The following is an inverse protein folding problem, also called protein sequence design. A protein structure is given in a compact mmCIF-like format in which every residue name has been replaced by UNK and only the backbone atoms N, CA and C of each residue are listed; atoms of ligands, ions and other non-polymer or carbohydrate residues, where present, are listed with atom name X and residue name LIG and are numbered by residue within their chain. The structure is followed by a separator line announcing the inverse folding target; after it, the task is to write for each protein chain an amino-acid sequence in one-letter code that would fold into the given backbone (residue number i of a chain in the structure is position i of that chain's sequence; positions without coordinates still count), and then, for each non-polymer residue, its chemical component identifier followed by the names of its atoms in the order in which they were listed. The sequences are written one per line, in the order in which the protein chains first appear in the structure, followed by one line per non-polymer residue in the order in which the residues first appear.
data_IF_044472550908
#
_entry.id   IF_044472550908
#
_cell.length_a   1.000
_cell.length_b   1.000
_cell.length_c   1.000
_cell.angle_alpha   90.00
_cell.angle_beta   90.00
_cell.angle_gamma   90.00
#
_symmetry.space_group_name_H-M   'P 1'
#
loop_
_entity.id
_entity.type
_entity.pdbx_description
1 polymer ?
#
# COMPACT_ATOMS: atom_id res chain seq x y z
N UNK A 1 -2.81 11.43 -38.79
CA UNK A 1 -1.97 10.43 -37.73
C UNK A 1 -1.53 11.49 -36.63
N UNK A 2 -2.03 11.52 -35.19
CA UNK A 2 -1.46 12.61 -34.23
C UNK A 2 -0.66 11.60 -33.75
N UNK A 3 0.83 12.23 -33.90
CA UNK A 3 1.89 11.81 -33.31
C UNK A 3 1.96 11.92 -32.07
N UNK A 4 1.85 10.52 -30.82
CA UNK A 4 2.23 10.53 -29.27
C UNK A 4 3.32 11.57 -29.33
N UNK A 5 3.36 12.57 -29.23
CA UNK A 5 4.85 12.84 -28.01
C UNK A 5 5.12 12.35 -26.84
N UNK A 6 6.19 11.54 -27.18
CA UNK A 6 7.08 10.89 -25.51
C UNK A 6 7.52 12.07 -24.53
N UNK A 7 7.10 11.46 -23.21
CA UNK A 7 7.64 12.46 -22.14
C UNK A 7 8.88 11.30 -21.88
N UNK A 8 9.80 12.13 -21.84
CA UNK A 8 11.52 11.23 -20.82
C UNK A 8 11.60 12.45 -19.60
N UNK A 9 11.70 11.38 -18.59
CA UNK A 9 11.60 11.82 -17.42
C UNK A 9 13.55 10.83 -16.89
N UNK A 10 14.28 11.49 -16.61
CA UNK A 10 15.61 11.47 -16.09
C UNK A 10 15.61 11.84 -14.54
N UNK A 11 16.25 10.73 -14.04
CA UNK A 11 15.81 10.81 -12.46
C UNK A 11 17.78 11.18 -12.42
N UNK A 12 18.48 11.96 -11.61
CA UNK A 12 19.71 11.32 -11.21
C UNK A 12 20.17 10.15 -10.12
N UNK A 13 21.16 9.78 -10.56
CA UNK A 13 21.67 8.45 -10.69
C UNK A 13 22.68 8.24 -8.86
N UNK A 14 23.07 9.94 -8.45
CA UNK A 14 24.06 10.02 -7.80
C UNK A 14 23.34 10.66 -6.50
N UNK A 15 22.75 10.53 -5.38
CA UNK A 15 22.17 11.82 -4.42
C UNK A 15 22.88 10.94 -2.99
N UNK A 16 23.13 12.10 -2.45
CA UNK A 16 24.38 12.48 -1.32
C UNK A 16 23.36 12.82 -0.03
N UNK A 17 23.26 12.61 1.08
CA UNK A 17 23.11 12.38 2.60
C UNK A 17 24.08 13.59 3.40
N UNK A 18 24.48 14.50 3.30
CA UNK A 18 25.85 15.06 3.70
C UNK A 18 27.10 13.92 3.10
N UNK A 19 28.11 13.18 3.73
CA UNK A 19 29.08 12.83 2.49
C UNK A 19 28.57 11.16 2.16
N UNK A 20 27.51 10.68 2.42
CA UNK A 20 27.14 9.71 2.26
C UNK A 20 26.45 9.34 1.16
N UNK A 21 27.04 8.33 0.04
CA UNK A 21 25.93 8.19 -1.25
C UNK A 21 24.82 7.21 -1.10
N UNK A 22 23.71 7.22 -1.63
CA UNK A 22 22.59 6.82 -1.40
C UNK A 22 22.90 5.55 -2.44
N UNK A 23 22.26 4.14 -2.25
CA UNK A 23 22.31 3.37 -3.22
C UNK A 23 20.85 3.83 -4.14
N UNK A 24 20.33 3.10 -5.63
CA UNK A 24 19.21 3.22 -6.02
C UNK A 24 18.00 2.62 -5.60
N UNK A 25 18.12 1.66 -4.70
CA UNK A 25 17.08 0.85 -3.79
C UNK A 25 16.85 2.32 -2.67
N UNK A 26 17.54 3.26 -2.19
CA UNK A 26 17.36 4.15 -1.46
C UNK A 26 16.37 5.24 -2.24
N UNK A 27 17.19 5.36 -3.59
CA UNK A 27 16.77 6.30 -4.73
C UNK A 27 14.96 6.44 -5.01
N UNK A 28 14.70 5.16 -5.01
CA UNK A 28 13.37 4.54 -5.41
C UNK A 28 12.15 4.79 -4.62
N UNK A 29 12.28 5.17 -3.47
CA UNK A 29 12.19 5.68 -2.35
C UNK A 29 11.49 6.91 -2.26
N UNK A 30 12.44 7.97 -2.68
CA UNK A 30 12.28 8.80 -3.15
C UNK A 30 11.08 9.51 -3.86
N UNK A 31 10.03 9.62 -2.93
CA UNK A 31 8.51 10.33 -3.67
C UNK A 31 8.35 11.74 -3.71
N UNK A 32 8.77 12.60 -2.91
CA UNK A 32 8.58 14.09 -2.45
C UNK A 32 8.91 14.94 -3.13
N UNK A 33 8.89 14.55 -5.02
CA UNK A 33 9.95 15.52 -5.46
C UNK A 33 8.92 16.96 -5.58
N UNK A 34 9.46 17.91 -5.61
CA UNK A 34 9.04 19.56 -5.26
C UNK A 34 9.63 20.70 -6.42
N UNK A 35 8.64 21.35 -7.42
CA UNK A 35 8.89 22.08 -8.79
C UNK A 35 10.17 22.91 -7.95
N UNK A 36 11.45 23.22 -8.88
CA UNK A 36 12.21 23.64 -8.45
C UNK A 36 11.41 25.23 -9.17
N UNK A 37 11.47 26.22 -8.60
CA UNK A 37 11.27 27.80 -8.87
C UNK A 37 12.04 28.28 -9.71
N UNK A 38 11.70 28.52 -10.88
CA UNK A 38 12.77 29.31 -12.08
C UNK A 38 12.52 30.58 -12.11
N UNK A 39 12.31 31.40 -11.45
CA UNK A 39 11.63 32.77 -11.00
C UNK A 39 12.50 33.62 -10.61
N UNK A 40 13.18 34.70 -11.76
CA UNK A 40 14.47 35.31 -11.31
C UNK A 40 15.42 34.79 -12.53
N UNK A 41 15.40 33.37 -12.58
CA UNK A 41 16.59 32.97 -13.32
C UNK A 41 17.07 33.34 -14.85
N UNK A 42 17.72 33.63 -15.50
CA UNK A 42 17.75 33.64 -17.04
C UNK A 42 18.24 32.09 -17.90
N UNK A 43 17.61 32.83 -19.05
CA UNK A 43 17.60 31.37 -20.15
C UNK A 43 19.24 30.89 -20.19
N UNK A 44 18.98 29.25 -20.05
CA UNK A 44 20.17 29.37 -20.28
C UNK A 44 21.26 29.73 -21.51
N UNK A 45 20.62 29.66 -22.71
CA UNK A 45 20.63 29.76 -24.07
C UNK A 45 19.60 30.68 -24.84
N UNK A 46 20.32 31.36 -25.81
CA UNK A 46 19.52 32.84 -26.65
C UNK A 46 18.46 32.09 -27.24
N UNK A 47 18.13 31.26 -27.14
CA UNK A 47 16.72 30.41 -27.57
C UNK A 47 15.85 29.77 -26.73
N UNK A 48 16.16 29.66 -25.80
CA UNK A 48 15.32 29.25 -24.81
C UNK A 48 14.40 30.32 -23.75
N UNK A 49 13.31 29.99 -23.90
CA UNK A 49 12.21 31.09 -22.98
C UNK A 49 12.12 30.14 -21.88
N UNK A 50 11.81 31.16 -20.63
CA UNK A 50 11.53 30.66 -19.19
C UNK A 50 9.88 31.47 -18.97
N UNK A 51 8.90 30.08 -18.97
CA UNK A 51 7.47 30.19 -18.79
C UNK A 51 6.50 29.54 -17.98
N UNK A 52 6.02 29.90 -17.53
CA UNK A 52 5.07 28.78 -16.08
C UNK A 52 6.16 28.30 -15.32
N UNK A 53 7.25 28.00 -15.22
CA UNK A 53 8.39 27.61 -14.27
C UNK A 53 8.70 26.21 -15.38
N UNK A 54 8.78 26.67 -16.47
CA UNK A 54 9.59 25.61 -17.49
C UNK A 54 10.20 26.43 -18.64
N UNK A 55 11.55 25.64 -18.93
CA UNK A 55 12.21 26.17 -19.77
C UNK A 55 11.55 25.43 -21.38
N UNK A 56 11.45 26.26 -22.02
CA UNK A 56 10.59 26.17 -23.46
C UNK A 56 11.67 26.31 -24.34
N UNK A 57 12.49 25.46 -25.27
CA UNK A 57 12.82 25.40 -26.31
C UNK A 57 12.23 25.61 -27.56
N UNK A 58 12.08 26.87 -28.27
CA UNK A 58 11.09 27.15 -29.66
C UNK A 58 12.07 27.37 -30.46
N UNK A 59 11.19 27.06 -31.64
CA UNK A 59 12.25 27.73 -33.09
C UNK A 59 11.66 29.21 -33.38
N UNK A 60 10.46 29.05 -33.04
CA UNK A 60 10.26 30.82 -33.01
C UNK A 60 9.72 31.27 -31.30
N UNK A 61 11.17 32.56 -31.61
CA UNK A 61 10.16 32.79 -30.37
C UNK A 61 9.13 33.83 -29.97
N UNK A 62 8.55 34.01 -29.61
CA UNK A 62 7.22 34.61 -28.80
C UNK A 62 5.86 34.53 -29.16
N UNK A 63 5.86 33.05 -29.76
CA UNK A 63 4.78 32.12 -30.68
C UNK A 63 3.99 31.61 -29.37
N UNK A 64 2.96 31.21 -29.65
CA UNK A 64 2.07 30.09 -29.01
C UNK A 64 2.94 28.98 -28.76
N UNK A 65 2.60 28.10 -27.74
CA UNK A 65 3.88 26.63 -27.62
C UNK A 65 2.99 25.85 -29.11
N UNK A 66 3.68 25.20 -30.42
CA UNK A 66 3.39 24.49 -31.41
C UNK A 66 3.94 22.70 -30.74
N UNK A 67 3.50 21.82 -31.50
CA UNK A 67 3.73 20.61 -31.36
C UNK A 67 5.11 20.29 -32.40
N UNK A 68 5.77 20.25 -31.77
CA UNK A 68 7.37 20.18 -31.58
C UNK A 68 8.33 20.88 -30.94
N UNK A 69 8.00 21.82 -29.65
CA UNK A 69 8.66 22.31 -29.28
C UNK A 69 8.90 21.55 -27.81
N UNK A 70 10.06 21.82 -27.54
CA UNK A 70 10.32 21.25 -26.23
C UNK A 70 9.98 22.09 -24.82
N UNK A 71 9.58 21.35 -23.86
CA UNK A 71 9.48 21.98 -22.53
C UNK A 71 9.91 20.98 -21.50
N UNK A 72 11.12 21.79 -20.42
CA UNK A 72 11.67 20.97 -19.51
C UNK A 72 11.23 21.64 -18.48
N UNK A 73 11.20 20.82 -17.22
CA UNK A 73 10.65 21.07 -16.23
C UNK A 73 12.31 20.44 -14.54
N UNK A 74 12.21 20.96 -13.80
CA UNK A 74 13.04 20.58 -13.00
C UNK A 74 12.23 20.12 -11.86
N UNK A 75 12.85 18.78 -10.79
CA UNK A 75 12.94 18.42 -9.35
C UNK A 75 13.57 18.70 -8.70
N UNK A 76 13.39 18.83 -7.38
CA UNK A 76 14.04 18.21 -6.19
C UNK A 76 13.13 17.59 -4.90
N UNK A 77 13.97 16.53 -4.58
CA UNK A 77 13.27 16.04 -3.21
C UNK A 77 14.03 16.40 -2.17
N UNK A 78 15.45 17.42 -2.44
CA UNK A 78 15.91 17.74 -1.29
C UNK A 78 16.99 18.90 -1.51
N UNK A 79 16.78 19.60 -0.54
CA UNK A 79 17.71 20.91 -0.77
C UNK A 79 18.70 21.31 0.41
N UNK A 80 19.77 20.97 0.49
CA UNK A 80 20.66 21.39 1.48
C UNK A 80 21.86 23.00 1.31
N UNK A 81 21.64 23.45 1.93
CA UNK A 81 23.12 24.66 1.82
C UNK A 81 22.10 26.04 1.34
N UNK A 82 22.88 26.45 0.19
CA UNK A 82 22.36 28.17 0.07
C UNK A 82 21.35 27.98 -1.29
N UNK A 83 21.13 27.06 -1.68
CA UNK A 83 20.24 26.56 -2.68
C UNK A 83 18.51 26.58 -2.30
N UNK A 84 18.20 26.82 -1.13
CA UNK A 84 16.84 26.54 -0.51
C UNK A 84 16.22 27.90 -1.11
N UNK A 85 16.62 29.00 -2.15
CA UNK A 85 15.91 29.85 -2.33
C UNK A 85 15.21 29.28 -4.01
N UNK A 86 16.18 28.28 -4.43
CA UNK A 86 15.63 27.84 -5.68
C UNK A 86 14.46 26.88 -5.71
N UNK A 87 14.31 26.50 -4.64
CA UNK A 87 13.27 25.32 -3.95
C UNK A 87 12.18 25.84 -3.25
N UNK A 88 10.65 25.73 -3.36
CA UNK A 88 9.72 26.66 -2.66
C UNK A 88 9.49 25.12 -1.52
N UNK A 89 10.67 25.38 -0.31
CA UNK A 89 10.38 24.56 0.71
C UNK A 89 11.76 24.81 1.20
N UNK A 90 11.21 25.16 2.67
CA UNK A 90 12.24 24.94 4.21
C UNK A 90 13.42 23.90 3.91
N UNK A 91 14.68 23.58 4.50
CA UNK A 91 15.66 22.75 4.62
C UNK A 91 15.01 21.44 4.47
N UNK A 92 15.34 20.65 3.68
CA UNK A 92 14.76 18.85 3.44
C UNK A 92 15.91 18.30 4.96
N UNK A 93 15.00 17.92 5.90
CA UNK A 93 15.42 16.82 6.33
C UNK A 93 15.27 15.66 6.29
N UNK A 94 16.13 14.46 6.03
CA UNK A 94 15.24 12.67 5.66
C UNK A 94 16.53 11.95 6.96
N UNK A 95 15.89 11.42 7.49
CA UNK A 95 15.82 9.95 8.06
C UNK A 95 15.78 8.91 7.41
N UNK A 96 17.40 8.20 7.97
CA UNK A 96 17.92 6.94 6.77
C UNK A 96 17.59 6.00 7.85
N UNK A 97 17.67 4.85 7.49
CA UNK A 97 18.23 3.36 8.52
C UNK A 97 18.62 2.43 7.33
N UNK A 98 20.08 2.15 7.37
CA UNK A 98 20.37 1.49 6.23
C UNK A 98 21.53 0.99 6.84
N UNK A 99 22.53 -0.29 6.12
CA UNK A 99 23.51 -0.68 5.97
C UNK A 99 24.92 0.31 5.30
N UNK A 100 25.49 0.90 6.43
CA UNK A 100 26.80 1.50 5.89
C UNK A 100 28.09 0.61 5.50
N UNK A 101 28.56 0.90 4.04
CA UNK A 101 29.42 0.25 3.67
C UNK A 101 30.58 1.15 2.69
N UNK A 102 30.93 2.02 3.75
CA UNK A 102 32.00 2.77 3.46
C UNK A 102 31.61 4.62 3.25
N UNK A 103 31.56 5.17 2.06
CA UNK A 103 30.84 6.05 2.11
C UNK A 103 29.37 5.68 1.73
N UNK A 104 28.80 4.85 1.43
CA UNK A 104 27.55 4.06 0.96
C UNK A 104 26.90 3.45 1.50
N UNK A 105 25.50 4.51 1.60
CA UNK A 105 24.12 3.59 2.80
C UNK A 105 23.57 2.35 1.22
N UNK A 106 23.47 1.24 1.43
CA UNK A 106 23.03 0.07 0.79
C UNK A 106 21.47 -0.60 2.10
N UNK A 107 21.05 -1.04 1.43
CA UNK A 107 20.16 -2.34 2.10
C UNK A 107 20.44 -3.04 2.90
N UNK A 108 20.20 -3.45 4.00
CA UNK A 108 20.72 -4.60 4.82
C UNK A 108 19.56 -5.75 4.57
N UNK A 109 20.54 -6.94 4.15
CA UNK A 109 20.16 -8.01 4.30
C UNK A 109 19.16 -8.63 6.05
N UNK A 110 17.88 -8.95 6.08
CA UNK A 110 17.61 -9.21 7.15
C UNK A 110 17.54 -10.66 7.82
N UNK A 111 17.27 -11.43 8.79
CA UNK A 111 16.98 -13.02 8.88
C UNK A 111 16.08 -13.62 8.21
N UNK A 112 14.91 -12.37 8.15
CA UNK A 112 13.67 -13.04 7.55
C UNK A 112 13.85 -13.00 5.44
N UNK A 113 15.10 -12.76 5.18
CA UNK A 113 14.91 -12.74 3.65
C UNK A 113 14.52 -11.46 2.70
N UNK A 114 14.13 -10.54 3.51
CA UNK A 114 13.84 -9.35 3.23
C UNK A 114 15.44 -8.01 3.34
N UNK A 115 15.28 -7.17 2.65
CA UNK A 115 16.03 -5.98 2.59
C UNK A 115 15.52 -4.77 3.45
N UNK A 116 16.45 -4.54 4.64
CA UNK A 116 16.06 -3.32 5.35
C UNK A 116 16.83 -1.91 4.69
N UNK A 117 16.03 -1.37 4.02
CA UNK A 117 16.21 0.46 3.85
C UNK A 117 14.77 1.38 3.53
N UNK A 118 15.53 1.91 5.07
CA UNK A 118 14.11 2.59 5.59
C UNK A 118 14.64 4.14 5.08
N UNK A 119 13.80 5.49 4.27
CA UNK A 119 13.64 6.71 3.97
C UNK A 119 12.50 7.55 4.37
N UNK A 120 12.58 8.14 5.42
CA UNK A 120 11.33 9.11 5.44
C UNK A 120 12.04 10.74 5.86
N UNK A 121 10.91 11.55 4.70
CA UNK A 121 10.93 12.87 5.01
C UNK A 121 10.88 13.16 6.12
N UNK A 122 12.37 14.43 6.99
CA UNK A 122 11.75 14.81 8.59
C UNK A 122 12.77 14.26 9.42
N UNK A 123 12.41 14.70 10.60
CA UNK A 123 13.68 14.02 11.76
C UNK A 123 13.05 13.44 12.51
N UNK A 124 13.40 12.12 12.81
CA UNK A 124 13.07 10.82 13.49
C UNK A 124 14.47 10.53 14.15
N UNK A 125 13.83 9.85 15.39
CA UNK A 125 14.97 8.82 16.02
C UNK A 125 14.59 7.59 15.60
N UNK A 126 15.82 6.73 15.42
CA UNK A 126 15.65 5.53 15.25
C UNK A 126 14.76 4.39 15.79
N UNK A 127 13.80 4.70 17.15
CA UNK A 127 13.47 4.04 17.48
C UNK A 127 11.53 4.80 16.53
N UNK A 128 11.46 6.01 16.89
CA UNK A 128 9.95 6.55 16.22
C UNK A 128 10.02 5.98 14.78
N UNK A 129 11.17 5.36 14.01
CA UNK A 129 11.34 5.44 12.71
C UNK A 129 10.42 3.91 12.61
N UNK A 130 11.30 2.82 13.18
CA UNK A 130 10.46 1.97 13.41
C UNK A 130 9.17 1.39 13.73
N UNK A 131 9.14 2.10 15.02
CA UNK A 131 7.73 2.49 15.45
C UNK A 131 6.35 2.79 14.38
N UNK A 132 7.14 3.97 13.88
CA UNK A 132 5.92 4.50 12.51
C UNK A 132 5.84 3.12 11.23
N UNK A 133 7.11 2.62 10.88
CA UNK A 133 6.81 1.54 10.23
C UNK A 133 6.10 0.45 10.52
N UNK A 134 6.62 -0.26 12.38
CA UNK A 134 5.44 -1.19 12.37
C UNK A 134 4.09 -1.17 12.51
N UNK A 135 4.09 0.77 13.34
CA UNK A 135 2.62 0.57 12.94
C UNK A 135 2.00 1.02 11.54
N UNK A 136 2.27 1.27 10.59
CA UNK A 136 1.95 1.32 9.35
C UNK A 136 1.50 0.58 8.69
N UNK A 137 2.77 -0.99 8.76
CA UNK A 137 2.29 -2.24 8.40
C UNK A 137 1.33 -3.09 9.10
N UNK A 138 1.46 -2.65 10.74
CA UNK A 138 -0.09 -2.96 11.43
C UNK A 138 -1.16 -2.85 10.60
N UNK A 139 -1.21 -1.61 10.27
CA UNK A 139 -2.25 -1.06 10.24
C UNK A 139 -3.04 -1.37 8.53
N UNK A 140 -2.28 -1.63 7.83
CA UNK A 140 -2.16 -2.01 6.62
C UNK A 140 -2.85 -3.73 6.59
N UNK A 141 -1.93 -4.64 7.50
CA UNK A 141 -2.22 -5.58 7.60
C UNK A 141 -3.95 -6.08 8.34
N UNK A 142 -4.02 -5.45 8.98
CA UNK A 142 -5.53 -5.12 9.17
C UNK A 142 -6.87 -4.97 8.43
N UNK A 143 -6.69 -4.18 7.62
CA UNK A 143 -7.31 -3.18 6.73
C UNK A 143 -7.41 -4.44 5.59
N UNK A 144 -6.36 -4.78 5.23
CA UNK A 144 -6.38 -6.12 4.42
C UNK A 144 -7.24 -7.34 4.49
N UNK A 145 -6.86 -7.89 6.04
CA UNK A 145 -8.19 -8.78 6.42
C UNK A 145 -9.40 -8.60 6.85
N UNK A 146 -9.72 -6.72 7.41
CA UNK A 146 -10.75 -6.58 7.14
C UNK A 146 -11.34 -6.69 5.55
N UNK A 147 -10.95 -6.02 5.09
CA UNK A 147 -11.52 -6.14 3.39
C UNK A 147 -12.14 -7.03 3.00
N UNK A 148 -10.56 -8.37 3.25
CA UNK A 148 -10.71 -9.81 2.52
C UNK A 148 -12.14 -10.33 3.26
N UNK A 149 -12.13 -10.23 4.85
CA UNK A 149 -13.42 -10.61 5.21
C UNK A 149 -14.74 -9.96 4.90
N UNK A 150 -14.76 -9.07 4.71
CA UNK A 150 -15.86 -8.37 3.53
C UNK A 150 -15.55 -9.05 2.20
N UNK A 151 -15.04 -9.06 1.37
CA UNK A 151 -15.03 -9.75 0.43
C UNK A 151 -15.58 -10.80 0.18
N UNK A 152 -14.92 -12.03 1.55
CA UNK A 152 -15.25 -13.66 1.41
C UNK A 152 -16.73 -13.55 1.94
N UNK A 153 -17.11 -12.32 2.51
CA UNK A 153 -18.64 -12.73 2.78
C UNK A 153 -19.86 -11.92 1.80
N UNK A 154 -19.60 -11.38 1.42
CA UNK A 154 -19.76 -10.84 -0.21
C UNK A 154 -19.76 -11.80 -1.38
N UNK A 155 -19.11 -12.97 -1.19
CA UNK A 155 -18.55 -13.85 -1.82
C UNK A 155 -19.30 -14.90 -1.58
N UNK A 156 -19.82 -15.70 -0.61
CA UNK A 156 -20.81 -16.65 -0.08
C UNK A 156 -22.34 -16.21 0.12
N UNK A 157 -22.63 -14.72 0.12
CA UNK A 157 -23.83 -14.28 0.02
C UNK A 157 -24.37 -14.33 -1.53
N UNK A 158 -23.58 -14.13 -2.03
CA UNK A 158 -23.53 -14.35 -3.44
C UNK A 158 -23.88 -15.24 -4.19
N UNK A 159 -23.35 -16.72 -3.50
CA UNK A 159 -23.64 -18.11 -3.98
C UNK A 159 -24.92 -18.18 -3.35
N UNK A 160 -25.23 -17.91 -2.22
CA UNK A 160 -26.48 -18.64 -1.31
C UNK A 160 -27.36 -17.84 -1.97
N UNK A 161 -27.22 -16.83 -2.46
CA UNK A 161 -28.66 -16.07 -2.91
C UNK A 161 -29.34 -17.00 -4.21
N UNK A 162 -27.88 -17.42 -5.34
CA UNK A 162 -28.83 -18.24 -6.07
C UNK A 162 -29.65 -19.25 -5.35
N UNK A 163 -29.52 -19.83 -4.32
CA UNK A 163 -30.63 -20.94 -4.01
C UNK A 163 -31.68 -20.09 -3.62
N UNK A 164 -31.44 -19.17 -2.97
CA UNK A 164 -33.37 -18.24 -2.23
C UNK A 164 -33.73 -18.00 -3.47
N UNK A 165 -33.42 -17.77 -4.73
CA UNK A 165 -34.01 -17.28 -5.98
C UNK A 165 -34.87 -18.35 -5.83
N UNK A 166 -34.69 -19.40 -5.66
CA UNK A 166 -35.22 -20.68 -5.81
C UNK A 166 -36.26 -21.08 -4.71
N UNK A 167 -36.33 -20.77 -3.66
CA UNK A 167 -37.26 -20.78 -3.10
C UNK A 167 -38.13 -19.45 -2.22
N UNK A 168 -38.03 -18.81 -3.11
CA UNK A 168 -38.81 -17.15 -3.17
C UNK A 168 -40.37 -16.93 -3.10
N UNK A 169 -40.91 -18.14 -3.40
CA UNK A 169 -42.18 -18.29 -3.85
C UNK A 169 -43.38 -18.44 -2.38
N UNK A 170 -42.52 -18.60 -1.16
CA UNK A 170 -43.14 -18.71 0.11
C UNK A 170 -43.10 -17.38 0.90
N UNK A 171 -44.40 -16.73 1.37
CA UNK A 171 -43.08 -15.16 2.14
C UNK A 171 -43.37 -14.91 2.97
N UNK A 172 -43.75 -16.18 3.83
CA UNK A 172 -43.66 -16.36 5.58
C UNK A 172 -42.13 -17.06 5.55
N UNK A 173 -41.68 -17.55 4.64
CA UNK A 173 -40.28 -18.14 5.22
C UNK A 173 -39.47 -17.77 4.42
N UNK A 174 -39.02 -16.97 3.76
CA UNK A 174 -38.42 -16.06 2.97
C UNK A 174 -37.47 -15.41 3.97
N UNK A 175 -38.16 -14.74 4.57
CA UNK A 175 -37.37 -13.69 5.48
C UNK A 175 -36.70 -14.85 6.93
N UNK A 176 -37.15 -15.44 7.24
CA UNK A 176 -36.15 -16.84 8.15
C UNK A 176 -35.34 -17.48 7.80
N UNK A 177 -35.55 -17.65 6.19
CA UNK A 177 -34.61 -18.60 5.73
C UNK A 177 -33.37 -17.58 5.06
N UNK A 178 -33.49 -16.44 4.79
CA UNK A 178 -32.66 -15.37 4.88
C UNK A 178 -31.86 -14.56 5.34
N UNK A 179 -32.45 -14.94 6.70
CA UNK A 179 -31.76 -14.80 8.26
C UNK A 179 -30.63 -15.64 8.16
N UNK A 180 -31.42 -17.02 8.51
CA UNK A 180 -30.68 -18.15 8.67
C UNK A 180 -29.44 -18.14 7.63
N UNK A 181 -29.47 -17.81 6.40
CA UNK A 181 -28.47 -17.90 5.27
C UNK A 181 -27.16 -17.15 5.36
N UNK A 182 -27.88 -15.41 5.92
CA UNK A 182 -26.98 -14.70 6.72
C UNK A 182 -26.06 -14.74 7.53
N UNK A 183 -26.75 -15.71 8.29
CA UNK A 183 -25.75 -15.64 9.70
C UNK A 183 -24.94 -17.04 8.99
N UNK A 184 -24.95 -18.38 8.66
CA UNK A 184 -24.13 -18.80 7.62
C UNK A 184 -23.42 -18.68 6.88
N UNK A 185 -23.45 -17.62 6.11
CA UNK A 185 -22.49 -16.89 5.39
C UNK A 185 -21.42 -16.30 6.04
N UNK A 186 -21.90 -15.55 6.84
CA UNK A 186 -21.03 -14.81 7.98
C UNK A 186 -20.35 -15.86 8.54
N UNK A 187 -20.28 -16.74 9.58
CA UNK A 187 -19.85 -17.88 10.24
C UNK A 187 -18.67 -18.73 9.21
N UNK A 188 -19.25 -19.30 7.68
CA UNK A 188 -18.16 -19.30 6.44
C UNK A 188 -17.46 -18.80 6.55
N UNK A 189 -17.53 -16.76 6.22
CA UNK A 189 -16.81 -16.03 6.06
C UNK A 189 -15.60 -16.06 6.81
N UNK A 190 -15.94 -15.61 8.05
CA UNK A 190 -15.17 -15.97 9.62
C UNK A 190 -14.20 -16.63 9.13
N UNK A 191 -14.34 -18.61 9.00
CA UNK A 191 -14.30 -19.24 9.37
C UNK A 191 -12.94 -19.45 8.20
N UNK A 192 -12.96 -19.19 7.05
CA UNK A 192 -12.38 -19.18 6.03
C UNK A 192 -11.43 -18.33 6.10
N UNK A 193 -11.89 -17.31 6.27
CA UNK A 193 -10.72 -16.21 6.45
C UNK A 193 -9.41 -15.91 7.45
N UNK A 194 -10.07 -16.45 8.42
CA UNK A 194 -9.33 -17.31 9.81
C UNK A 194 -8.31 -18.40 8.97
N UNK A 195 -8.72 -19.04 8.15
CA UNK A 195 -7.77 -19.84 7.78
C UNK A 195 -6.42 -19.76 6.60
N UNK A 196 -7.23 -18.20 6.26
CA UNK A 196 -6.17 -17.87 4.76
C UNK A 196 -5.23 -16.89 5.45
N UNK A 197 -5.40 -16.38 7.10
CA UNK A 197 -4.77 -15.84 7.73
C UNK A 197 -3.74 -16.58 8.63
N UNK A 198 -4.00 -17.80 8.95
CA UNK A 198 -3.26 -18.61 9.21
C UNK A 198 -2.28 -19.37 8.58
N UNK A 199 -2.47 -19.51 7.73
CA UNK A 199 -1.74 -20.47 6.71
C UNK A 199 -0.77 -18.80 6.06
N UNK A 200 -1.13 -17.93 6.14
CA UNK A 200 -0.09 -17.15 5.61
C UNK A 200 1.21 -16.91 6.74
N UNK A 201 0.79 -17.53 8.29
CA UNK A 201 1.70 -17.27 9.69
C UNK A 201 2.42 -18.36 9.56
N UNK A 202 2.03 -19.81 8.87
CA UNK A 202 2.67 -21.20 9.22
C UNK A 202 4.28 -20.98 8.68
N UNK A 203 4.92 -20.04 7.81
CA UNK A 203 6.01 -20.29 7.77
C UNK A 203 7.10 -19.44 8.53
N UNK A 204 6.31 -18.50 9.00
CA UNK A 204 6.78 -17.56 10.27
C UNK A 204 6.77 -17.95 11.54
N UNK A 205 5.54 -18.19 11.83
CA UNK A 205 4.82 -18.35 13.15
C UNK A 205 4.01 -19.01 13.67
N UNK A 206 4.78 -21.14 13.19
CA UNK A 206 3.82 -21.95 13.26
C UNK A 206 2.94 -21.93 14.35
N UNK A 207 3.12 -21.75 15.57
CA UNK A 207 2.20 -21.59 16.91
C UNK A 207 1.18 -21.01 16.61
N UNK A 208 1.42 -19.44 16.22
CA UNK A 208 0.31 -18.58 15.99
C UNK A 208 -1.04 -19.47 14.74
N UNK A 209 0.13 -19.93 14.01
CA UNK A 209 -0.93 -20.48 12.84
C UNK A 209 -1.71 -21.58 13.58
N UNK A 210 -1.21 -22.74 14.59
CA UNK A 210 -1.90 -23.62 14.92
C UNK A 210 -3.16 -23.24 15.69
N UNK A 211 -2.85 -21.84 16.48
CA UNK A 211 -4.13 -21.42 17.32
C UNK A 211 -5.29 -20.69 16.50
N UNK A 212 -5.20 -20.02 15.58
CA UNK A 212 -5.87 -19.25 14.36
C UNK A 212 -6.48 -20.92 13.49
N UNK A 213 -6.09 -21.38 13.10
CA UNK A 213 -6.62 -23.45 12.72
C UNK A 213 -7.72 -23.78 13.82
N UNK A 214 -7.41 -23.84 15.11
CA UNK A 214 -8.17 -24.25 15.92
C UNK A 214 -9.13 -23.18 16.49
N UNK A 215 -9.10 -22.10 16.18
CA UNK A 215 -10.26 -21.17 16.02
C UNK A 215 -11.09 -21.01 15.03
N UNK A 216 -10.75 -20.83 13.67
CA UNK A 216 -11.41 -21.49 12.72
C UNK A 216 -12.35 -22.76 12.83
N UNK A 217 -11.83 -23.72 13.04
CA UNK A 217 -12.65 -25.06 13.24
C UNK A 217 -13.49 -24.99 14.73
N UNK A 218 -13.32 -23.88 15.78
CA UNK A 218 -14.30 -23.53 16.47
C UNK A 218 -15.64 -22.83 16.33
N UNK A 219 -15.15 -21.83 15.69
CA UNK A 219 -16.37 -20.83 14.58
C UNK A 219 -17.50 -22.03 14.14
N UNK A 220 -17.20 -22.79 13.50
CA UNK A 220 -17.83 -23.77 12.60
C UNK A 220 -18.44 -24.90 13.58
N UNK A 221 -17.76 -25.03 14.56
CA UNK A 221 -17.86 -26.91 15.10
C UNK A 221 -18.96 -26.17 16.74
N UNK A 222 -19.17 -25.14 17.25
CA UNK A 222 -19.55 -24.30 18.47
C UNK A 222 -21.64 -24.29 17.79
N UNK A 223 -22.01 -23.38 16.73
CA UNK A 223 -22.89 -23.62 16.14
C UNK A 223 -23.56 -24.50 15.47
N UNK A 224 -22.97 -25.59 15.03
CA UNK A 224 -23.06 -27.56 14.60
C UNK A 224 -23.59 -27.70 15.55
N UNK A 225 -22.93 -27.54 16.88
CA UNK A 225 -23.74 -28.45 18.16
C UNK A 225 -24.68 -28.02 18.66
N UNK A 226 -25.02 -26.62 18.59
CA UNK A 226 -26.36 -26.08 18.79
C UNK A 226 -27.36 -26.09 18.09
N UNK A 227 -27.28 -26.14 16.74
CA UNK A 227 -28.38 -26.78 16.26
C UNK A 227 -28.48 -28.34 16.18
N UNK A 228 -27.95 -29.24 16.88
CA UNK A 228 -27.78 -30.58 16.41
C UNK A 228 -29.37 -30.77 17.63
N UNK A 229 -30.58 -31.51 17.44
CA UNK A 229 -31.70 -31.78 18.16
C UNK A 229 -30.72 -32.75 19.34
N UNK A 230 -30.79 -32.20 20.40
CA UNK A 230 -30.68 -33.68 21.36
C UNK A 230 -31.68 -34.76 21.29
N UNK A 231 -30.81 -35.91 20.65
CA UNK A 231 -31.68 -37.27 21.03
C UNK A 231 -32.40 -37.28 22.54
N UNK A 232 -33.49 -37.41 22.57
CA UNK A 232 -34.43 -37.33 23.76
C UNK A 232 -33.81 -39.02 24.23
N UNK A 233 -32.98 -39.38 24.81
CA UNK A 233 -33.26 -40.68 25.73
C UNK A 233 -34.35 -41.33 25.62
N UNK A 234 -35.21 -42.69 25.08
CA UNK A 234 -36.03 -43.27 25.17
C UNK A 234 -35.91 -43.60 26.67
N UNK A 235 -37.08 -42.75 27.38
CA UNK A 235 -37.78 -43.07 28.27
C UNK A 235 -38.31 -44.94 28.14
N UNK A 236 -37.50 -45.87 28.92
CA UNK A 236 -37.92 -47.04 28.87
C UNK A 236 -39.69 -47.56 29.93
N UNK A 237 -40.06 -47.58 28.43
CA UNK A 237 -41.76 -47.74 28.86
C UNK A 237 -41.75 -49.07 29.97
N UNK A 238 -41.63 -48.77 30.90
CA UNK A 238 -42.39 -50.03 31.84
C UNK A 238 -43.80 -50.32 32.17
#
# INVERSE_FOLDING_TARGET
SIMAVESLTAVASDARVGRLLLSAELLEKITWFRPIALLGMSPPNADTEIHDNHFYHRYHPGQYAQVGDLRVSFSSAGSSGEDVHLVAGRLTFVSIIAKQLGEQLVAHATKSGSSLALLHPGRFSAQELFELEHHSNRQLSWALRVAGLLLMYVAIRLMVNIVHTLVDWLPLVRDLVNLGLSVFAAIGAVSLSVTVVALSWLAYHPAHAALLLLAAVTVVMVPWRLVRPQARPAQAMR
#
